data_IF_308655559674
#
_entry.id   IF_308655559674
#
_cell.length_a   1.000
_cell.length_b   1.000
_cell.length_c   1.000
_cell.angle_alpha   90.00
_cell.angle_beta   90.00
_cell.angle_gamma   90.00
#
_symmetry.space_group_name_H-M   'P 1'
#
loop_
_entity.id
_entity.type
_entity.pdbx_description
1 polymer ?
#
# COMPACT_ATOMS: atom_id res chain seq x y z
N UNK A 1 -3.88 -20.79 -34.73
CA UNK A 1 -3.71 -19.68 -35.96
C UNK A 1 -5.23 -19.41 -35.97
N UNK A 2 -6.00 -19.13 -35.02
CA UNK A 2 -7.80 -18.79 -35.31
C UNK A 2 -8.24 -18.46 -34.28
N UNK A 3 -7.72 -16.79 -33.72
CA UNK A 3 -8.63 -16.15 -32.96
C UNK A 3 -8.28 -14.39 -33.07
N UNK A 4 -7.19 -13.70 -33.20
CA UNK A 4 -6.78 -12.80 -33.72
C UNK A 4 -7.89 -11.77 -34.88
N UNK A 5 -8.57 -12.61 -35.72
CA UNK A 5 -9.21 -12.14 -36.81
C UNK A 5 -10.47 -11.68 -36.59
N UNK A 6 -11.14 -11.95 -35.53
CA UNK A 6 -12.54 -11.17 -35.40
C UNK A 6 -12.81 -9.86 -35.15
N UNK A 7 -11.33 -8.99 -34.13
CA UNK A 7 -11.80 -8.10 -33.52
C UNK A 7 -11.49 -6.80 -34.64
N UNK A 8 -11.03 -7.00 -35.71
CA UNK A 8 -11.08 -6.04 -36.92
C UNK A 8 -12.56 -5.74 -37.18
N UNK A 9 -13.41 -7.05 -37.88
CA UNK A 9 -14.29 -6.44 -38.76
C UNK A 9 -15.89 -6.29 -38.31
N UNK A 10 -15.93 -5.81 -36.89
CA UNK A 10 -16.69 -5.22 -36.15
C UNK A 10 -16.72 -3.77 -36.30
N UNK A 11 -15.70 -2.67 -36.64
CA UNK A 11 -15.48 -1.38 -36.91
C UNK A 11 -15.81 -0.89 -38.25
N UNK A 12 -16.49 -1.71 -39.22
CA UNK A 12 -16.35 -1.25 -40.75
C UNK A 12 -17.86 -1.21 -41.13
N UNK A 13 -18.97 -0.76 -40.13
CA UNK A 13 -20.20 -0.66 -40.05
C UNK A 13 -21.34 0.35 -39.24
N UNK A 14 -20.11 1.57 -39.43
CA UNK A 14 -20.93 2.92 -38.95
C UNK A 14 -20.88 4.21 -39.41
N UNK A 15 -22.02 4.97 -39.94
CA UNK A 15 -21.70 5.95 -40.40
C UNK A 15 -20.89 7.21 -40.21
N UNK A 16 -20.49 8.19 -40.85
CA UNK A 16 -20.00 9.42 -41.26
C UNK A 16 -19.79 10.41 -40.36
N UNK A 17 -19.47 10.11 -39.22
CA UNK A 17 -19.23 11.23 -38.05
C UNK A 17 -17.81 11.52 -37.91
N UNK A 18 -17.61 12.72 -38.28
CA UNK A 18 -16.39 13.21 -38.16
C UNK A 18 -15.83 13.62 -36.96
N UNK A 19 -16.45 13.42 -35.52
CA UNK A 19 -16.11 14.08 -34.12
C UNK A 19 -15.75 12.99 -33.55
N UNK A 20 -16.30 11.70 -33.95
CA UNK A 20 -15.69 10.21 -33.00
C UNK A 20 -14.47 10.20 -33.40
N UNK A 21 -13.65 9.93 -34.19
CA UNK A 21 -12.53 10.05 -35.17
C UNK A 21 -11.48 10.95 -34.37
N UNK A 22 -11.91 12.43 -34.13
CA UNK A 22 -11.37 13.44 -33.09
C UNK A 22 -10.79 12.78 -32.17
N UNK A 23 -12.03 12.28 -31.02
CA UNK A 23 -12.10 12.09 -29.96
C UNK A 23 -11.47 10.74 -29.52
N UNK A 24 -11.50 9.55 -30.61
CA UNK A 24 -10.38 8.46 -30.28
C UNK A 24 -9.28 8.40 -30.78
N UNK A 25 -8.52 9.78 -31.64
CA UNK A 25 -6.95 10.44 -31.81
C UNK A 25 -6.31 10.58 -30.79
N UNK A 26 -7.48 11.62 -29.93
CA UNK A 26 -6.91 12.23 -29.16
C UNK A 26 -6.43 11.33 -27.90
N UNK A 27 -7.61 10.54 -27.31
CA UNK A 27 -7.23 9.68 -26.63
C UNK A 27 -6.27 8.50 -26.43
N UNK A 28 -5.74 8.31 -27.62
CA UNK A 28 -4.87 7.25 -28.11
C UNK A 28 -3.62 8.35 -28.12
N UNK A 29 -3.66 9.16 -28.35
CA UNK A 29 -2.08 10.25 -28.12
C UNK A 29 -2.08 10.47 -26.70
N UNK A 30 -2.90 11.25 -25.99
CA UNK A 30 -2.83 11.43 -24.65
C UNK A 30 -2.45 10.00 -23.75
N UNK A 31 -2.64 8.93 -23.97
CA UNK A 31 -2.43 7.99 -23.49
C UNK A 31 -0.74 7.23 -23.73
N UNK A 32 -0.66 7.35 -25.08
CA UNK A 32 0.57 6.70 -25.15
C UNK A 32 1.46 8.21 -24.90
N UNK A 33 1.34 9.44 -24.75
CA UNK A 33 2.11 10.69 -24.62
C UNK A 33 2.45 10.75 -22.56
N UNK A 34 1.36 10.25 -21.84
CA UNK A 34 1.31 9.66 -20.49
C UNK A 34 2.25 8.46 -19.62
N UNK A 35 1.43 7.54 -20.89
CA UNK A 35 2.98 5.65 -20.83
C UNK A 35 3.98 6.36 -21.23
N UNK A 36 4.70 6.80 -21.97
CA UNK A 36 5.47 6.97 -22.36
C UNK A 36 6.10 8.12 -21.72
N UNK A 37 6.06 9.00 -21.03
CA UNK A 37 6.69 9.72 -20.16
C UNK A 37 6.93 9.65 -19.00
N UNK A 38 5.98 8.87 -18.42
CA UNK A 38 5.61 7.83 -17.33
C UNK A 38 7.14 6.89 -17.09
N UNK A 39 7.24 6.15 -18.88
CA UNK A 39 8.20 4.67 -18.69
C UNK A 39 9.41 5.66 -19.06
N UNK A 40 9.89 6.82 -19.81
CA UNK A 40 10.97 7.55 -19.51
C UNK A 40 11.57 8.22 -18.64
N UNK A 41 10.51 8.66 -17.50
CA UNK A 41 10.42 9.26 -16.24
C UNK A 41 11.23 8.33 -15.47
N UNK A 42 10.35 7.07 -15.08
CA UNK A 42 10.62 5.96 -14.59
C UNK A 42 12.05 5.05 -15.10
N UNK A 43 12.64 5.01 -16.07
CA UNK A 43 13.63 4.78 -16.46
C UNK A 43 14.83 5.35 -16.45
N UNK A 44 14.57 6.66 -16.15
CA UNK A 44 15.53 7.55 -16.15
C UNK A 44 16.05 7.94 -14.41
N UNK A 45 15.40 7.99 -13.73
CA UNK A 45 14.94 7.91 -12.13
C UNK A 45 16.27 6.52 -12.13
N UNK A 46 15.27 5.40 -12.22
CA UNK A 46 16.14 4.05 -12.01
C UNK A 46 17.22 3.52 -12.49
N UNK A 47 18.07 4.50 -13.44
CA UNK A 47 18.82 4.90 -13.93
C UNK A 47 19.71 5.18 -12.96
N UNK A 48 19.54 6.57 -12.56
CA UNK A 48 20.73 7.36 -11.95
C UNK A 48 20.58 7.09 -10.77
N UNK A 49 19.42 6.29 -10.07
CA UNK A 49 19.76 6.07 -8.21
C UNK A 49 20.81 4.38 -8.35
N UNK A 50 20.54 3.77 -9.51
CA UNK A 50 21.35 2.59 -9.65
C UNK A 50 22.67 2.77 -10.45
N UNK A 51 23.12 3.91 -10.77
CA UNK A 51 24.05 4.67 -11.38
C UNK A 51 24.99 5.55 -9.85
N UNK A 52 24.15 5.52 -9.21
CA UNK A 52 24.86 6.96 -7.77
C UNK A 52 25.12 5.22 -7.14
N UNK A 53 24.44 4.39 -6.19
CA UNK A 53 24.75 3.63 -5.64
C UNK A 53 25.91 2.37 -6.09
N UNK A 54 26.33 2.62 -7.32
CA UNK A 54 27.28 1.33 -8.37
C UNK A 54 28.74 2.64 -8.06
N UNK A 55 28.69 3.26 -8.05
CA UNK A 55 29.74 3.97 -7.26
C UNK A 55 30.62 3.57 -6.34
N UNK A 56 30.01 2.57 -5.26
CA UNK A 56 30.18 2.19 -4.28
C UNK A 56 30.40 0.81 -3.58
N UNK A 57 31.03 0.21 -2.98
CA UNK A 57 30.82 -1.29 -2.83
C UNK A 57 29.74 -1.66 -2.08
N UNK A 58 29.13 -2.78 -2.37
CA UNK A 58 28.17 -3.42 -0.98
C UNK A 58 28.87 -3.13 0.28
N UNK A 59 29.91 -3.51 0.85
CA UNK A 59 30.05 -3.10 2.15
C UNK A 59 30.58 -1.70 3.02
N UNK A 60 30.71 -0.99 1.48
CA UNK A 60 30.73 0.28 2.18
C UNK A 60 29.51 0.81 1.74
N UNK A 61 28.40 0.85 1.49
CA UNK A 61 26.85 0.92 1.47
C UNK A 61 25.95 0.46 2.76
N UNK A 62 26.59 -1.02 3.20
CA UNK A 62 26.17 -1.38 4.08
C UNK A 62 25.70 -0.83 5.34
N UNK A 63 24.40 -0.54 5.73
CA UNK A 63 24.33 0.11 7.12
C UNK A 63 24.65 -0.42 8.29
N UNK A 64 25.46 0.70 8.89
CA UNK A 64 25.30 0.27 10.38
C UNK A 64 24.89 -0.05 11.72
N UNK A 65 24.78 -1.34 11.50
CA UNK A 65 23.13 -2.03 12.79
C UNK A 65 23.82 -2.35 14.36
N UNK A 66 24.71 -2.25 14.57
CA UNK A 66 25.14 -3.24 15.76
C UNK A 66 24.38 -2.29 16.78
N UNK A 67 24.05 -1.31 17.02
CA UNK A 67 22.83 -0.83 18.15
C UNK A 67 21.93 -1.42 17.91
N UNK A 68 21.22 -1.70 16.54
CA UNK A 68 20.21 -1.58 16.46
C UNK A 68 18.97 -3.11 17.11
N UNK A 69 17.63 -2.94 17.61
CA UNK A 69 17.14 -3.92 17.94
C UNK A 69 15.50 -3.85 17.35
N UNK A 70 15.28 -4.12 16.13
CA UNK A 70 14.52 -4.46 15.15
C UNK A 70 14.67 -5.70 14.37
N UNK A 71 13.71 -6.14 13.98
CA UNK A 71 14.05 -7.36 12.79
C UNK A 71 14.39 -7.18 11.43
N UNK A 72 14.03 -6.15 11.06
CA UNK A 72 15.17 -5.66 10.18
C UNK A 72 16.76 -6.00 10.21
N UNK A 73 17.44 -5.23 11.29
CA UNK A 73 18.35 -5.58 11.57
C UNK A 73 19.10 -6.80 11.78
N UNK A 74 18.20 -7.95 12.68
CA UNK A 74 18.60 -9.15 12.68
C UNK A 74 18.48 -10.13 11.62
N UNK A 75 17.72 -9.63 10.82
CA UNK A 75 17.97 -10.48 9.10
C UNK A 75 18.89 -9.86 8.08
N UNK A 76 18.88 -8.86 7.96
CA UNK A 76 19.54 -8.05 7.43
C UNK A 76 21.04 -8.90 7.39
N UNK A 77 21.50 -9.12 6.39
CA UNK A 77 23.03 -9.72 6.08
C UNK A 77 23.49 -9.02 4.67
N UNK A 78 24.89 -8.60 5.14
CA UNK A 78 25.46 -7.88 3.88
C UNK A 78 25.75 -9.28 2.80
N UNK A 79 25.21 -10.09 2.62
CA UNK A 79 25.22 -10.69 1.31
C UNK A 79 23.34 -10.93 0.93
N UNK A 80 22.87 -10.66 1.53
CA UNK A 80 21.55 -10.24 1.30
C UNK A 80 21.18 -8.84 0.40
N UNK A 81 21.82 -7.87 1.23
CA UNK A 81 22.04 -6.76 0.50
C UNK A 81 22.70 -6.44 -0.51
N UNK A 82 23.70 -6.74 -1.01
CA UNK A 82 24.80 -7.11 -2.11
C UNK A 82 23.62 -7.61 -3.03
N UNK A 83 23.09 -8.66 -2.59
CA UNK A 83 22.03 -9.43 -3.77
C UNK A 83 20.93 -7.90 -4.26
N UNK A 84 19.97 -7.50 -3.31
CA UNK A 84 19.16 -6.96 -3.24
C UNK A 84 19.41 -5.35 -3.47
N UNK A 85 20.60 -4.86 -3.58
CA UNK A 85 20.68 -3.69 -3.75
C UNK A 85 20.53 -2.97 -5.32
N UNK A 86 20.55 -3.57 -6.27
CA UNK A 86 20.97 -3.71 -7.95
C UNK A 86 19.17 -3.51 -8.36
N UNK A 87 18.23 -4.19 -7.15
CA UNK A 87 17.09 -4.45 -7.78
C UNK A 87 15.93 -3.42 -7.34
N UNK A 88 14.92 -2.86 -8.06
CA UNK A 88 14.56 -1.55 -8.45
C UNK A 88 13.10 -2.12 -8.22
N UNK A 89 11.78 -1.82 -8.30
CA UNK A 89 10.18 -1.99 -8.09
C UNK A 89 9.95 -0.95 -9.44
N UNK A 90 8.54 -1.55 -10.20
CA UNK A 90 8.19 -0.75 -10.91
C UNK A 90 8.06 0.90 -11.27
N UNK A 91 7.94 0.98 -9.75
CA UNK A 91 7.59 2.30 -9.31
C UNK A 91 9.35 3.52 -9.38
N UNK A 92 10.56 2.48 -9.10
CA UNK A 92 11.36 3.01 -8.74
C UNK A 92 11.72 3.26 -6.64
N UNK A 93 11.07 2.19 -6.48
CA UNK A 93 11.24 1.78 -4.62
C UNK A 93 12.53 0.35 -4.89
N UNK A 94 13.51 0.98 -4.07
CA UNK A 94 14.91 -0.05 -3.25
C UNK A 94 14.71 -0.11 -2.14
N UNK A 95 15.90 -1.39 -2.15
CA UNK A 95 15.81 -2.08 -0.72
C UNK A 95 16.45 -0.41 0.32
N UNK A 96 17.07 0.42 -0.03
CA UNK A 96 17.44 1.43 0.96
C UNK A 96 16.31 2.18 1.33
N UNK A 97 15.24 2.29 0.14
CA UNK A 97 13.67 2.94 0.91
C UNK A 97 13.26 1.96 1.59
N UNK A 98 13.31 0.39 1.60
CA UNK A 98 12.55 -0.43 2.23
C UNK A 98 13.30 -0.55 3.70
N UNK A 99 14.59 -0.21 3.99
CA UNK A 99 15.23 0.13 5.01
C UNK A 99 15.26 0.92 5.88
N UNK A 100 15.26 1.80 5.24
CA UNK A 100 15.45 3.19 5.98
C UNK A 100 15.02 3.64 6.96
N UNK A 101 13.57 3.86 7.26
CA UNK A 101 12.87 3.43 8.52
C UNK A 101 13.53 2.65 9.81
N UNK A 102 14.11 1.11 9.41
CA UNK A 102 14.44 0.77 10.58
C UNK A 102 16.61 0.95 10.77
N UNK A 103 16.91 1.78 9.56
CA UNK A 103 18.11 2.31 9.73
C UNK A 103 18.15 3.19 10.94
N UNK A 104 17.41 4.30 10.62
CA UNK A 104 16.91 5.70 11.48
C UNK A 104 16.52 5.59 12.69
N UNK A 105 15.64 4.05 12.95
CA UNK A 105 15.11 4.31 14.06
C UNK A 105 15.44 2.82 14.82
N UNK A 106 16.19 3.47 15.74
CA UNK A 106 17.09 1.84 16.67
C UNK A 106 16.22 0.85 17.30
N UNK A 107 14.86 0.92 17.12
CA UNK A 107 14.42 0.19 17.71
C UNK A 107 13.82 -0.03 19.37
N UNK A 108 13.41 -1.04 19.87
CA UNK A 108 13.41 -1.34 21.19
C UNK A 108 13.76 -2.55 21.20
N UNK A 109 14.19 -3.19 22.68
CA UNK A 109 14.60 -4.05 23.40
C UNK A 109 13.64 -5.09 23.62
N UNK A 110 12.46 -4.07 24.37
CA UNK A 110 11.04 -4.31 25.03
C UNK A 110 9.95 -5.11 23.95
N UNK A 111 9.76 -4.11 22.63
CA UNK A 111 8.78 -4.19 21.51
C UNK A 111 9.79 -4.63 20.30
N UNK A 112 9.24 -5.67 19.55
CA UNK A 112 9.45 -6.41 18.33
C UNK A 112 8.56 -4.80 17.18
N UNK A 113 9.94 -3.92 16.45
CA UNK A 113 9.48 -3.65 15.41
C UNK A 113 10.12 -3.98 14.30
N UNK A 114 9.43 -4.22 13.02
CA UNK A 114 9.87 -4.46 11.86
C UNK A 114 11.44 -3.94 11.27
N UNK A 115 11.07 -2.82 11.32
CA UNK A 115 11.95 -1.58 10.80
C UNK A 115 12.24 -1.69 9.44
N UNK A 116 11.34 -2.07 8.50
CA UNK A 116 11.20 -2.24 7.21
C UNK A 116 9.99 -1.25 6.44
N UNK A 117 9.70 -1.05 5.33
CA UNK A 117 8.86 -0.37 4.40
C UNK A 117 8.36 -0.79 3.40
N UNK A 118 7.35 -0.95 2.68
CA UNK A 118 6.80 -1.21 1.42
C UNK A 118 6.53 -0.07 0.81
N UNK A 119 6.95 0.19 -0.36
CA UNK A 119 6.47 1.65 -1.47
C UNK A 119 5.57 1.46 -2.17
N UNK A 120 5.28 0.16 -2.54
CA UNK A 120 4.27 -0.82 -3.34
C UNK A 120 3.92 -2.05 -3.62
N UNK A 121 3.07 -2.49 -4.00
CA UNK A 121 2.71 -3.65 -4.19
C UNK A 121 3.52 -5.08 -4.28
N UNK A 122 4.59 -4.57 -5.63
CA UNK A 122 5.90 -5.73 -6.38
C UNK A 122 7.06 -5.42 -5.01
N UNK A 123 7.29 -4.61 -4.40
CA UNK A 123 8.01 -4.60 -3.05
C UNK A 123 8.01 -6.10 -2.07
N UNK A 124 7.10 -6.66 -1.94
CA UNK A 124 6.95 -7.79 -0.74
C UNK A 124 7.32 -8.99 -2.25
N UNK A 125 7.56 -8.74 -3.50
CA UNK A 125 7.94 -10.24 -4.52
C UNK A 125 9.54 -9.32 -4.43
N UNK A 126 9.97 -7.97 -5.01
CA UNK A 126 11.47 -7.68 -5.21
C UNK A 126 12.07 -8.04 -4.17
N UNK A 127 12.00 -7.86 -3.07
CA UNK A 127 12.58 -8.03 -2.04
C UNK A 127 12.00 -9.34 -0.28
N UNK A 128 11.49 -10.36 -1.35
CA UNK A 128 10.78 -11.38 -0.62
C UNK A 128 12.14 -11.69 -0.12
N UNK A 129 13.54 -12.05 -0.12
CA UNK A 129 14.58 -12.35 0.59
C UNK A 129 14.78 -11.58 1.88
N UNK A 130 14.17 -10.50 2.33
CA UNK A 130 14.21 -9.74 3.40
C UNK A 130 12.38 -9.57 4.03
N UNK A 131 11.72 -9.50 2.81
CA UNK A 131 10.37 -9.66 3.96
C UNK A 131 9.69 -11.13 4.37
N UNK A 132 10.45 -11.70 3.45
CA UNK A 132 9.62 -13.02 4.05
C UNK A 132 10.33 -13.53 5.45
N UNK A 133 11.42 -13.68 5.67
CA UNK A 133 12.28 -13.98 6.80
C UNK A 133 11.45 -13.26 8.30
N UNK A 134 11.06 -11.66 7.79
CA UNK A 134 10.25 -10.72 8.73
C UNK A 134 9.25 -11.34 9.19
N UNK A 135 8.00 -11.75 8.14
CA UNK A 135 6.90 -12.28 8.14
C UNK A 135 6.61 -13.17 8.94
N UNK A 136 7.68 -14.25 8.74
CA UNK A 136 7.23 -15.57 9.53
C UNK A 136 8.04 -15.33 11.00
N UNK A 137 8.81 -14.53 11.15
CA UNK A 137 9.47 -14.03 12.46
C UNK A 137 7.83 -13.47 13.23
N UNK A 138 7.32 -12.55 13.04
CA UNK A 138 6.28 -11.92 13.31
C UNK A 138 4.83 -12.69 13.76
N UNK A 139 4.86 -13.45 12.59
CA UNK A 139 3.45 -14.21 11.95
C UNK A 139 3.15 -15.21 12.19
N UNK A 140 4.46 -16.45 12.25
CA UNK A 140 4.93 -17.58 11.51
C UNK A 140 3.81 -18.06 10.51
N UNK A 141 4.57 -17.56 9.22
CA UNK A 141 3.74 -17.38 8.42
C UNK A 141 5.12 -17.69 7.13
N UNK A 142 5.49 -18.97 6.45
CA UNK A 142 5.96 -19.40 5.41
C UNK A 142 5.68 -18.65 4.15
N UNK A 143 6.70 -19.10 3.39
CA UNK A 143 6.19 -18.11 1.93
C UNK A 143 4.85 -19.33 1.42
N UNK A 144 4.96 -20.36 1.58
CA UNK A 144 3.86 -20.84 0.81
C UNK A 144 2.67 -20.82 1.76
N UNK A 145 2.46 -20.36 2.94
CA UNK A 145 1.45 -20.01 3.86
C UNK A 145 0.26 -18.92 2.67
N UNK A 146 -1.14 -19.75 2.79
CA UNK A 146 -2.23 -19.00 1.71
C UNK A 146 -3.00 -18.26 3.31
N UNK A 147 -3.06 -17.12 2.89
CA UNK A 147 -4.08 -16.16 3.70
C UNK A 147 -5.49 -16.25 3.25
N UNK A 148 -6.03 -16.58 4.56
CA UNK A 148 -7.95 -17.28 4.32
C UNK A 148 -8.55 -15.45 5.14
N UNK A 149 -9.40 -15.33 4.36
CA UNK A 149 -10.62 -14.02 4.54
C UNK A 149 -11.90 -14.67 4.73
N UNK A 150 -12.34 -14.79 5.98
CA UNK A 150 -13.66 -15.13 5.94
C UNK A 150 -14.19 -13.81 6.95
N UNK A 151 -15.38 -12.89 6.19
CA UNK A 151 -15.88 -11.90 6.83
C UNK A 151 -17.76 -12.06 7.06
N UNK A 152 -17.73 -13.18 7.47
CA UNK A 152 -18.95 -13.70 7.46
C UNK A 152 -19.15 -13.60 8.83
N UNK A 153 -19.85 -12.47 9.83
CA UNK A 153 -19.91 -12.39 11.04
C UNK A 153 -20.69 -12.69 11.84
N UNK A 154 -21.49 -14.17 11.11
CA UNK A 154 -22.42 -14.96 11.70
C UNK A 154 -21.85 -15.85 12.14
N UNK A 155 -20.59 -16.32 12.34
CA UNK A 155 -19.76 -17.24 12.47
C UNK A 155 -18.62 -16.83 14.07
N UNK A 156 -19.04 -15.60 14.66
CA UNK A 156 -18.32 -15.02 15.33
C UNK A 156 -18.63 -15.48 16.65
N UNK A 157 -18.40 -16.53 17.46
CA UNK A 157 -18.82 -17.28 19.04
C UNK A 157 -18.07 -16.10 19.76
N UNK A 158 -18.98 -15.53 20.99
CA UNK A 158 -18.02 -15.20 22.18
C UNK A 158 -18.26 -16.06 23.32
N UNK A 159 -17.71 -16.03 23.46
CA UNK A 159 -17.19 -17.58 24.74
C UNK A 159 -18.31 -17.27 25.81
N UNK A 160 -18.51 -15.85 25.79
CA UNK A 160 -19.25 -15.30 27.06
C UNK A 160 -20.75 -15.49 26.94
N UNK A 161 -21.46 -16.35 25.70
CA UNK A 161 -22.92 -16.43 25.19
C UNK A 161 -23.29 -18.29 25.74
N UNK A 162 -22.43 -18.29 25.57
CA UNK A 162 -22.66 -20.15 25.67
C UNK A 162 -22.66 -20.62 27.26
N UNK A 163 -22.17 -20.14 27.80
CA UNK A 163 -21.64 -20.88 29.65
C UNK A 163 -22.26 -20.48 30.62
N UNK A 164 -23.02 -19.64 30.76
CA UNK A 164 -23.89 -19.14 32.23
C UNK A 164 -23.05 -18.25 32.82
N UNK A 165 -22.04 -17.63 31.91
CA UNK A 165 -21.13 -16.71 32.83
C UNK A 165 -21.62 -15.19 33.60
N UNK A 166 -21.18 -15.25 34.08
CA UNK A 166 -21.71 -13.99 34.70
C UNK A 166 -20.70 -12.57 34.52
N UNK A 167 -20.23 -12.63 33.85
CA UNK A 167 -19.48 -11.56 32.74
C UNK A 167 -20.29 -10.19 32.32
N UNK A 168 -20.48 -9.30 32.95
CA UNK A 168 -21.30 -8.22 32.97
C UNK A 168 -20.13 -7.11 31.76
N UNK A 169 -20.58 -7.28 30.82
CA UNK A 169 -19.94 -6.86 29.69
C UNK A 169 -19.89 -4.96 29.66
N UNK A 170 -20.87 -4.60 30.17
CA UNK A 170 -21.28 -3.36 29.97
C UNK A 170 -20.39 -2.80 31.65
N UNK A 171 -20.17 -3.39 32.32
CA UNK A 171 -19.34 -3.18 33.67
C UNK A 171 -17.55 -2.56 33.27
N UNK A 172 -17.28 -3.92 32.01
CA UNK A 172 -15.64 -3.77 32.43
C UNK A 172 -15.26 -2.92 30.77
N UNK A 173 -16.33 -3.37 29.75
CA UNK A 173 -15.73 -2.89 28.58
C UNK A 173 -16.43 -1.47 28.31
N UNK A 174 -15.48 -0.32 28.16
CA UNK A 174 -16.27 1.13 28.01
C UNK A 174 -16.64 1.22 26.16
N UNK A 175 -15.75 0.59 25.24
CA UNK A 175 -16.10 0.94 24.24
C UNK A 175 -15.32 -0.62 23.55
N UNK A 176 -15.97 -0.96 22.06
CA UNK A 176 -14.86 -2.11 21.26
C UNK A 176 -14.86 -1.26 19.89
N UNK A 177 -13.65 -1.70 19.16
CA UNK A 177 -13.53 -1.35 17.79
C UNK A 177 -12.49 -2.26 17.43
N UNK A 178 -13.11 -2.54 15.93
CA UNK A 178 -12.48 -3.30 14.59
C UNK A 178 -12.34 -2.20 13.93
N UNK A 179 -10.93 -2.22 13.01
CA UNK A 179 -9.91 -1.37 12.51
C UNK A 179 -9.34 -2.48 11.25
N UNK A 180 -9.52 -2.06 9.64
CA UNK A 180 -9.20 -2.61 9.15
C UNK A 180 -8.62 -2.19 7.93
N UNK A 181 -7.10 -1.99 7.16
CA UNK A 181 -6.76 -0.78 6.21
C UNK A 181 -6.35 -1.87 5.21
N UNK A 182 -6.85 -0.60 3.76
CA UNK A 182 -6.39 -1.46 2.26
C UNK A 182 -5.27 -0.55 1.88
N UNK A 183 -4.79 -0.31 0.84
CA UNK A 183 -4.13 -0.20 -0.22
C UNK A 183 -5.18 -0.62 -1.47
N UNK A 184 -5.17 0.70 -2.53
CA UNK A 184 -5.54 0.52 -3.35
C UNK A 184 -4.93 0.11 -4.79
N UNK A 185 -4.95 -1.01 -5.22
CA UNK A 185 -4.02 -1.57 -6.52
C UNK A 185 -4.13 -0.68 -7.43
N UNK A 186 -2.75 -0.35 -7.94
CA UNK A 186 -2.33 0.72 -9.36
C UNK A 186 -1.74 1.88 -8.74
N UNK A 187 -1.83 2.12 -7.69
CA UNK A 187 -1.15 2.90 -6.60
C UNK A 187 -0.02 3.02 -5.35
N UNK A 188 1.04 3.37 -5.36
CA UNK A 188 2.30 3.10 -4.71
C UNK A 188 1.33 3.89 -3.11
N UNK A 189 2.34 2.76 -2.23
CA UNK A 189 1.63 3.38 -0.98
C UNK A 189 2.63 4.33 0.00
N UNK A 190 1.47 5.16 1.02
CA UNK A 190 1.70 6.30 1.40
C UNK A 190 3.74 6.59 1.86
N UNK A 191 4.33 5.94 1.30
CA UNK A 191 5.94 6.08 2.12
C UNK A 191 6.44 6.47 0.49
N UNK A 192 6.14 6.25 -0.50
CA UNK A 192 6.12 6.73 -1.69
C UNK A 192 5.65 7.06 -2.67
N UNK A 193 4.26 7.50 -2.37
CA UNK A 193 3.26 7.94 -3.06
C UNK A 193 3.88 9.48 -3.16
N UNK A 194 3.29 9.28 -4.57
CA UNK A 194 3.69 11.25 -4.95
C UNK A 194 2.48 11.85 -4.68
N UNK A 195 2.86 13.38 -4.57
CA UNK A 195 1.32 14.05 -4.41
C UNK A 195 0.39 14.05 -5.42
N UNK A 196 0.63 13.67 -6.88
CA UNK A 196 -0.94 13.33 -7.60
C UNK A 196 -1.32 12.26 -7.23
N UNK A 197 -0.59 10.78 -6.97
CA UNK A 197 -1.09 9.78 -6.53
C UNK A 197 -2.32 9.91 -5.05
N UNK A 198 -1.49 10.85 -4.45
CA UNK A 198 -2.33 10.97 -3.18
C UNK A 198 -3.64 11.14 -3.59
N UNK A 199 -3.22 12.39 -4.23
CA UNK A 199 -4.80 13.06 -4.82
C UNK A 199 -5.56 12.67 -5.50
N UNK A 200 -5.16 11.17 -6.01
CA UNK A 200 -5.78 10.82 -7.16
C UNK A 200 -6.31 9.79 -5.99
N UNK A 201 -6.15 8.82 -4.91
CA UNK A 201 -6.43 8.15 -4.18
C UNK A 201 -7.83 9.04 -3.01
N UNK A 202 -7.51 9.74 -2.82
CA UNK A 202 -8.45 10.82 -1.94
C UNK A 202 -9.37 11.00 -2.74
N UNK A 203 -9.50 11.24 -4.26
CA UNK A 203 -10.59 11.48 -4.59
C UNK A 203 -11.79 10.51 -5.26
N UNK A 204 -10.81 9.39 -5.83
CA UNK A 204 -11.88 8.07 -5.90
C UNK A 204 -11.85 7.58 -4.55
N UNK A 205 -11.93 7.82 -3.52
CA UNK A 205 -12.07 7.03 -2.18
C UNK A 205 -13.73 8.24 -1.66
N UNK A 206 -13.43 9.07 -1.68
CA UNK A 206 -14.66 10.24 -1.34
C UNK A 206 -15.82 10.04 -2.30
N UNK A 207 -15.10 9.88 -3.98
CA UNK A 207 -16.67 9.34 -4.56
C UNK A 207 -17.24 8.34 -4.39
N UNK A 208 -16.65 7.47 -4.43
CA UNK A 208 -17.02 5.73 -3.99
C UNK A 208 -17.69 5.75 -2.34
N UNK A 209 -17.33 6.26 -1.76
CA UNK A 209 -17.85 6.60 -0.73
C UNK A 209 -19.01 7.26 -0.42
N UNK A 210 -19.03 8.60 -1.17
CA UNK A 210 -20.25 9.42 -1.66
C UNK A 210 -21.64 8.30 -2.13
N UNK A 211 -20.95 7.36 -2.96
CA UNK A 211 -22.03 6.32 -4.04
C UNK A 211 -22.25 5.34 -2.71
N UNK A 212 -21.48 5.00 -2.43
CA UNK A 212 -22.74 3.79 -1.21
C UNK A 212 -23.17 4.57 -0.44
N UNK A 213 -23.06 5.23 0.39
CA UNK A 213 -23.94 5.98 1.39
C UNK A 213 -25.41 6.22 0.67
N UNK A 214 -25.45 6.98 -0.82
CA UNK A 214 -26.04 7.39 -1.80
C UNK A 214 -27.48 5.67 -2.01
N UNK A 215 -26.45 4.67 -2.08
CA UNK A 215 -27.00 3.40 -2.58
C UNK A 215 -27.27 2.68 -1.27
N UNK A 216 -26.62 3.17 -0.28
CA UNK A 216 -27.11 2.38 0.91
C UNK A 216 -27.54 3.34 2.09
N UNK A 217 -28.83 3.36 2.09
CA UNK A 217 -29.56 4.88 3.03
C UNK A 217 -29.36 4.48 4.42
N UNK A 218 -29.02 3.35 5.09
CA UNK A 218 -28.34 2.99 6.17
C UNK A 218 -27.45 3.53 7.18
N UNK A 219 -26.69 4.08 6.07
CA UNK A 219 -25.03 4.87 6.40
C UNK A 219 -25.41 6.21 6.25
N UNK A 220 -24.47 6.56 7.24
CA UNK A 220 -24.47 8.48 6.62
C UNK A 220 -22.86 8.75 7.14
N UNK A 221 -22.64 9.91 6.50
CA UNK A 221 -21.19 10.13 6.95
C UNK A 221 -20.74 11.65 5.68
N UNK A 222 -19.89 11.78 6.26
CA UNK A 222 -19.06 12.96 5.73
C UNK A 222 -17.16 13.19 5.77
N UNK A 223 -16.83 13.36 4.21
CA UNK A 223 -15.62 13.30 4.35
C UNK A 223 -15.13 14.43 4.61
N UNK A 224 -14.17 15.09 5.81
CA UNK A 224 -13.56 15.75 5.59
C UNK A 224 -11.99 16.22 5.47
N UNK A 225 -11.63 16.83 4.79
CA UNK A 225 -10.66 17.69 4.43
C UNK A 225 -9.59 17.88 5.43
N UNK A 226 -8.53 17.08 5.44
CA UNK A 226 -7.70 17.89 6.86
C UNK A 226 -7.15 19.33 6.80
N UNK A 227 -7.31 19.39 5.76
CA UNK A 227 -6.38 21.14 5.26
C UNK A 227 -7.49 22.60 5.29
N UNK A 228 -8.44 21.64 5.43
CA UNK A 228 -10.32 22.78 5.84
C UNK A 228 -10.44 22.19 6.99
N UNK A 229 -10.25 21.57 8.32
CA UNK A 229 -10.64 20.98 9.65
C UNK A 229 -10.21 22.21 10.35
N UNK A 230 -10.86 22.90 10.77
CA UNK A 230 -10.61 23.99 11.77
C UNK A 230 -10.19 23.53 13.44
N UNK A 231 -9.68 24.20 14.29
CA UNK A 231 -8.99 23.80 15.23
C UNK A 231 -10.41 23.29 16.45
N UNK A 232 -11.80 23.47 16.19
CA UNK A 232 -12.75 23.18 17.23
C UNK A 232 -13.11 21.83 16.34
N UNK A 233 -13.02 21.40 15.18
CA UNK A 233 -13.87 20.35 14.84
C UNK A 233 -12.25 19.07 15.32
N UNK A 234 -11.41 19.86 14.73
CA UNK A 234 -9.95 18.81 14.61
C UNK A 234 -10.09 18.50 16.32
N UNK A 235 -10.40 19.03 17.47
CA UNK A 235 -10.30 19.11 18.92
C UNK A 235 -11.67 18.07 19.10
N UNK A 236 -13.10 18.04 18.12
CA UNK A 236 -13.65 17.37 18.18
C UNK A 236 -13.38 15.80 18.17
N UNK A 237 -12.98 15.82 16.81
CA UNK A 237 -12.90 14.34 16.13
C UNK A 237 -11.86 13.82 17.29
N UNK A 238 -10.44 14.19 17.48
CA UNK A 238 -9.86 13.90 18.56
C UNK A 238 -10.36 12.97 19.50
N UNK A 239 -10.93 13.42 20.46
CA UNK A 239 -11.62 13.82 22.16
C UNK A 239 -13.18 12.61 21.79
N UNK A 240 -13.15 12.23 20.69
CA UNK A 240 -14.80 11.45 20.61
C UNK A 240 -13.71 9.90 20.71
N UNK A 241 -12.68 9.73 20.30
CA UNK A 241 -11.78 9.10 21.08
C UNK A 241 -11.27 8.48 22.54
N UNK A 242 -11.34 9.52 22.74
CA UNK A 242 -10.77 9.64 24.16
C UNK A 242 -12.48 9.64 25.26
N UNK A 243 -13.18 9.84 24.90
CA UNK A 243 -14.74 9.74 25.59
C UNK A 243 -15.61 8.37 25.63
N UNK A 244 -14.60 7.62 25.15
CA UNK A 244 -15.12 5.79 24.54
C UNK A 244 -14.18 4.93 24.97
#
# INVERSE_FOLDING_TARGET
MSTYTNFFRSLLHFGTNQQKWKLTLLVSSVGLSTAGFLWHRHYHYANSYSLHLKRYSAPAEYPQLTKHANLMASQLTLQMYAKLRDRITPSGYTIDDVIQVGVDNLGSQTRQYFGVSAGDEESYKMFSDLFDPLIRIRYNHGPDARQYHDIDITKLHFPFESNNTTFDINKYILSSRIRITRNLSGYTFPTFSTRAERRHVERNLNKAFQQFIKENNQFNGNYYRLSMVDGQLQNSLANVSASM
#
